data_IF_570817015376
#
_entry.id   IF_570817015376
#
_cell.length_a   1.000
_cell.length_b   1.000
_cell.length_c   1.000
_cell.angle_alpha   90.00
_cell.angle_beta   90.00
_cell.angle_gamma   90.00
#
_symmetry.space_group_name_H-M   'P 1'
#
loop_
_entity.id
_entity.type
_entity.pdbx_description
1 polymer ?
#
# COMPACT_ATOMS: atom_id res chain seq x y z
N UNK A 1 -14.27 -5.16 10.82
CA UNK A 1 -12.82 -5.89 10.49
C UNK A 1 -13.20 -6.90 9.35
N UNK A 2 -12.70 -7.42 8.51
CA UNK A 2 -12.72 -8.30 7.79
C UNK A 2 -11.69 -9.04 7.83
N UNK A 3 -10.10 -8.91 7.78
CA UNK A 3 -9.46 -9.42 8.48
C UNK A 3 -8.13 -8.86 9.31
N UNK A 4 -7.16 -9.87 10.00
CA UNK A 4 -6.05 -9.16 10.89
C UNK A 4 -5.28 -7.78 9.74
N UNK A 5 -4.44 -7.09 10.44
CA UNK A 5 -3.56 -6.18 10.17
C UNK A 5 -2.41 -6.55 9.14
N UNK A 6 -1.93 -7.84 10.13
CA UNK A 6 -0.78 -8.58 9.21
C UNK A 6 -1.16 -8.99 7.69
N UNK A 7 -2.55 -9.55 7.27
CA UNK A 7 -3.00 -9.94 5.99
C UNK A 7 -2.90 -8.91 5.44
N UNK A 8 -3.44 -8.02 5.84
CA UNK A 8 -4.13 -6.15 5.38
C UNK A 8 -2.45 -5.80 4.63
N UNK A 9 -1.38 -5.66 5.43
CA UNK A 9 0.04 -5.28 5.12
C UNK A 9 0.74 -5.85 4.26
N UNK A 10 0.88 -7.24 4.52
CA UNK A 10 1.03 -8.78 3.76
C UNK A 10 0.49 -8.20 2.05
N UNK A 11 -0.48 -8.11 1.77
CA UNK A 11 -1.11 -7.91 0.87
C UNK A 11 -0.88 -6.46 -0.08
N UNK A 12 -0.87 -5.31 0.78
CA UNK A 12 -0.74 -4.14 0.68
C UNK A 12 0.50 -4.06 -0.26
N UNK A 13 1.83 -4.62 0.20
CA UNK A 13 2.72 -5.15 0.03
C UNK A 13 3.01 -5.40 -1.51
N UNK A 14 2.04 -5.56 -2.44
CA UNK A 14 1.90 -6.48 -3.75
C UNK A 14 2.01 -5.18 -4.69
N UNK A 15 2.05 -3.65 -3.68
CA UNK A 15 1.50 -2.51 -4.88
C UNK A 15 2.95 -2.41 -5.51
N UNK A 16 4.42 -2.49 -5.24
CA UNK A 16 5.43 -2.33 -6.19
C UNK A 16 4.91 -3.18 -7.38
N UNK A 17 4.78 -4.10 -7.38
CA UNK A 17 4.17 -4.79 -8.33
C UNK A 17 3.52 -4.61 -9.28
N UNK A 18 2.35 -3.95 -9.25
CA UNK A 18 1.68 -3.56 -10.25
C UNK A 18 2.02 -2.34 -10.11
N UNK A 19 3.30 -1.82 -10.03
CA UNK A 19 4.09 -0.46 -10.44
C UNK A 19 5.14 -1.00 -11.53
N UNK A 20 5.45 -1.93 -11.47
CA UNK A 20 6.47 -2.98 -12.60
C UNK A 20 6.16 -3.18 -13.96
N UNK A 21 4.59 -2.97 -13.57
CA UNK A 21 3.69 -3.07 -14.66
C UNK A 21 2.97 -1.99 -15.48
N UNK A 22 2.55 -1.41 -14.97
CA UNK A 22 1.83 -0.30 -14.94
C UNK A 22 2.74 0.58 -15.63
N UNK A 23 3.30 1.28 -14.44
CA UNK A 23 4.77 2.67 -15.21
C UNK A 23 5.31 2.09 -16.53
N UNK A 24 5.68 0.74 -16.88
CA UNK A 24 6.08 0.46 -18.23
C UNK A 24 4.94 0.88 -19.51
N UNK A 25 3.49 0.53 -19.17
CA UNK A 25 2.75 0.92 -19.83
C UNK A 25 2.45 2.38 -19.91
N UNK A 26 2.18 3.07 -19.08
CA UNK A 26 1.56 4.61 -19.31
C UNK A 26 2.78 5.86 -19.39
N UNK A 27 4.49 5.20 -18.88
CA UNK A 27 5.26 5.79 -20.48
C UNK A 27 5.72 5.33 -20.79
N UNK A 28 5.13 4.10 -21.40
CA UNK A 28 5.35 3.57 -22.97
C UNK A 28 6.98 3.00 -22.87
N UNK A 29 7.20 2.33 -22.36
CA UNK A 29 8.93 1.81 -22.06
C UNK A 29 8.16 -0.20 -22.33
N UNK A 30 9.21 -0.96 -22.40
CA UNK A 30 9.17 -1.95 -22.22
C UNK A 30 9.28 -2.93 -21.26
N UNK A 31 8.29 -3.78 -21.35
CA UNK A 31 8.03 -4.54 -19.93
C UNK A 31 9.05 -5.84 -20.05
N UNK A 32 10.24 -5.86 -18.97
CA UNK A 32 11.45 -6.80 -19.09
C UNK A 32 10.90 -8.25 -18.68
N UNK A 33 11.32 -9.08 -19.36
CA UNK A 33 11.10 -10.41 -18.62
C UNK A 33 11.14 -10.92 -17.35
N UNK A 34 12.42 -9.82 -16.40
CA UNK A 34 12.65 -10.02 -15.40
C UNK A 34 10.95 -9.79 -14.60
N UNK A 35 10.03 -8.62 -14.87
CA UNK A 35 8.86 -8.22 -14.13
C UNK A 35 8.07 -9.35 -14.18
N UNK A 36 7.72 -9.99 -15.18
CA UNK A 36 6.66 -11.19 -15.64
C UNK A 36 7.08 -12.23 -14.71
N UNK A 37 8.44 -12.53 -13.99
CA UNK A 37 8.90 -13.55 -13.27
C UNK A 37 8.71 -12.95 -11.98
N UNK A 38 9.34 -12.07 -11.66
CA UNK A 38 8.62 -11.25 -10.10
C UNK A 38 6.99 -11.45 -9.77
N UNK A 39 6.20 -11.28 -10.98
CA UNK A 39 5.06 -11.48 -10.65
C UNK A 39 4.40 -12.67 -10.59
N UNK A 40 5.18 -13.52 -10.66
CA UNK A 40 4.60 -15.20 -10.91
C UNK A 40 5.14 -15.81 -9.50
N UNK A 41 6.39 -15.19 -9.20
CA UNK A 41 6.68 -15.38 -7.65
C UNK A 41 5.70 -15.06 -6.74
N UNK A 42 5.34 -13.74 -6.72
CA UNK A 42 4.45 -12.85 -6.08
C UNK A 42 3.06 -13.30 -5.69
N UNK A 43 2.64 -13.67 -7.07
CA UNK A 43 1.25 -14.49 -7.01
C UNK A 43 1.58 -15.50 -6.01
N UNK A 44 2.62 -16.17 -6.42
CA UNK A 44 2.93 -17.58 -4.98
C UNK A 44 3.25 -17.24 -4.00
N UNK A 45 3.83 -16.40 -3.49
CA UNK A 45 3.92 -15.67 -2.22
C UNK A 45 2.21 -15.08 -1.44
N UNK A 46 1.21 -14.76 -2.10
CA UNK A 46 0.00 -14.39 -1.96
C UNK A 46 -0.44 -15.56 -1.80
N UNK A 47 -0.14 -16.69 -2.64
CA UNK A 47 -1.26 -17.50 -2.68
C UNK A 47 -0.89 -18.60 -0.78
N UNK A 48 0.50 -18.94 -1.32
CA UNK A 48 0.74 -19.00 0.47
C UNK A 48 0.42 -18.58 1.91
N UNK A 49 0.04 -17.34 1.92
CA UNK A 49 -0.90 -16.74 2.95
C UNK A 49 -2.33 -17.05 3.28
N UNK A 50 -2.55 -17.53 1.99
CA UNK A 50 -4.35 -17.94 2.42
C UNK A 50 -3.88 -19.26 3.05
N UNK A 51 -4.63 -19.66 3.88
CA UNK A 51 -4.83 -21.14 4.32
C UNK A 51 -5.81 -22.28 3.53
N UNK A 52 -7.21 -21.38 3.72
CA UNK A 52 -8.37 -22.04 2.81
C UNK A 52 -8.77 -21.42 1.74
N UNK A 53 -8.95 -21.18 0.35
CA UNK A 53 -9.72 -21.13 -0.15
C UNK A 53 -11.15 -20.80 -0.42
N UNK A 54 -11.82 -20.01 0.59
CA UNK A 54 -13.33 -19.99 0.60
C UNK A 54 -13.50 -18.70 0.52
N UNK A 55 -14.50 -18.07 -0.62
CA UNK A 55 -14.81 -16.74 -0.39
C UNK A 55 -15.92 -16.39 0.97
N UNK A 56 -16.67 -17.70 2.01
CA UNK A 56 -16.77 -17.81 3.07
C UNK A 56 -15.89 -17.38 4.21
N UNK A 57 -13.87 -16.92 3.60
CA UNK A 57 -13.45 -17.18 4.79
C UNK A 57 -13.11 -15.39 4.71
N UNK A 58 -13.29 -15.10 5.69
CA UNK A 58 -12.76 -13.57 6.17
C UNK A 58 -11.04 -13.20 5.87
N UNK A 59 -10.26 -14.44 5.93
CA UNK A 59 -8.79 -14.18 5.22
C UNK A 59 -9.24 -13.60 3.72
N UNK A 60 -9.73 -14.74 3.16
CA UNK A 60 -9.93 -14.41 1.43
C UNK A 60 -10.81 -12.91 1.06
N UNK A 61 -11.51 -12.51 1.45
CA UNK A 61 -12.11 -11.42 1.52
C UNK A 61 -11.04 -10.19 2.11
N UNK A 62 -10.39 -10.28 2.98
CA UNK A 62 -9.27 -9.48 3.32
C UNK A 62 -8.28 -9.16 2.58
N UNK A 63 -7.79 -10.63 1.86
CA UNK A 63 -6.66 -10.53 1.00
C UNK A 63 -7.46 -9.73 -0.55
N UNK A 64 -8.49 -10.21 -1.17
CA UNK A 64 -9.06 -9.42 -2.18
C UNK A 64 -8.92 -7.71 -2.19
N UNK A 65 -9.56 -7.31 -0.62
CA UNK A 65 -9.64 -5.68 -0.61
C UNK A 65 -8.47 -5.20 -0.29
N UNK A 66 -7.27 -6.19 0.15
CA UNK A 66 -5.39 -5.92 0.37
C UNK A 66 -4.78 -5.53 -1.44
N UNK A 67 -5.50 -7.00 -2.13
CA UNK A 67 -5.21 -6.40 -3.70
C UNK A 67 -5.84 -5.35 -4.23
N UNK A 68 -6.99 -5.10 -4.17
CA UNK A 68 -7.74 -3.92 -4.56
C UNK A 68 -7.19 -2.86 -3.77
N UNK A 69 -6.67 -2.15 -3.12
CA UNK A 69 -6.16 -1.09 -2.12
C UNK A 69 -4.73 -0.99 -2.91
N UNK A 70 -4.06 -2.23 -2.94
CA UNK A 70 -2.65 -2.24 -3.20
C UNK A 70 -2.43 -1.79 -4.68
N UNK A 71 -3.54 -2.09 -5.64
CA UNK A 71 -3.60 -1.64 -7.34
C UNK A 71 -3.78 0.09 -7.28
N UNK A 72 -4.97 0.38 -6.76
CA UNK A 72 -5.33 1.44 -6.18
C UNK A 72 -4.41 2.82 -6.20
N UNK A 73 -3.56 1.97 -4.99
CA UNK A 73 -2.23 3.27 -4.83
C UNK A 73 -1.02 2.78 -5.46
N UNK A 74 -0.82 1.69 -6.48
CA UNK A 74 -0.10 1.81 -7.38
C UNK A 74 -0.46 2.54 -8.43
N UNK A 75 -1.48 3.02 -8.91
CA UNK A 75 -2.38 3.75 -9.95
C UNK A 75 -1.89 5.20 -8.97
N UNK A 76 -2.41 5.65 -8.19
CA UNK A 76 -2.53 6.80 -7.21
C UNK A 76 -0.50 6.88 -7.06
N UNK A 77 0.63 5.95 -7.08
CA UNK A 77 1.47 6.48 -6.73
C UNK A 77 2.21 6.96 -8.47
N UNK A 78 1.58 6.08 -9.49
CA UNK A 78 1.62 6.88 -10.85
C UNK A 78 1.37 7.85 -11.11
N UNK A 79 0.16 8.31 -10.85
CA UNK A 79 -0.15 9.76 -10.78
C UNK A 79 0.13 10.88 -9.91
N UNK A 80 0.88 10.86 -8.96
CA UNK A 80 2.06 11.42 -7.77
C UNK A 80 3.38 11.71 -9.18
N UNK A 81 3.53 10.77 -9.59
CA UNK A 81 4.98 10.87 -10.59
C UNK A 81 4.97 11.57 -11.33
N UNK A 82 3.10 11.34 -12.18
CA UNK A 82 3.19 12.50 -13.49
C UNK A 82 3.36 13.66 -13.33
N UNK A 83 2.39 14.05 -11.99
CA UNK A 83 1.88 15.20 -11.72
C UNK A 83 3.20 16.01 -11.06
N UNK A 84 4.02 15.40 -10.42
CA UNK A 84 5.18 15.65 -9.95
C UNK A 84 6.29 16.30 -10.62
N UNK A 85 6.15 16.28 -11.89
CA UNK A 85 7.01 16.95 -12.77
C UNK A 85 6.43 18.39 -13.58
N UNK A 86 5.23 18.10 -13.02
CA UNK A 86 4.36 19.44 -13.63
C UNK A 86 4.07 20.53 -12.30
N UNK A 87 3.54 19.77 -11.19
CA UNK A 87 2.93 20.93 -9.58
C UNK A 87 3.68 20.27 -8.41
N UNK A 88 3.68 21.50 -7.72
CA UNK A 88 4.11 20.74 -6.31
C UNK A 88 3.57 20.02 -5.63
N UNK A 89 4.80 19.12 -4.70
CA UNK A 89 4.01 18.34 -4.09
C UNK A 89 2.83 18.73 -2.83
N UNK A 90 2.99 19.61 -2.50
CA UNK A 90 2.11 19.90 -1.50
C UNK A 90 0.38 20.67 -2.26
N UNK A 91 0.31 21.09 -3.52
CA UNK A 91 -0.33 21.50 -4.64
C UNK A 91 -1.20 19.90 -4.91
N UNK A 92 -0.32 19.05 -5.12
CA UNK A 92 -1.15 17.77 -5.60
C UNK A 92 -1.61 16.96 -4.17
N UNK A 93 -0.45 16.58 -3.00
CA UNK A 93 -1.39 16.34 -1.70
C UNK A 93 -2.54 17.23 -1.58
N UNK A 94 -2.94 18.60 -1.60
CA UNK A 94 -4.48 19.38 -1.30
C UNK A 94 -5.08 18.67 -2.39
N UNK A 95 -5.45 18.96 -3.56
CA UNK A 95 -6.28 18.39 -4.46
C UNK A 95 -6.50 16.90 -4.07
N UNK A 96 -5.72 15.68 -4.21
CA UNK A 96 -5.78 14.34 -3.86
C UNK A 96 -6.14 14.28 -2.19
N UNK A 97 -5.98 15.06 -1.21
CA UNK A 97 -6.33 14.62 0.16
C UNK A 97 -8.03 15.51 0.08
N UNK A 98 -7.75 16.45 -0.28
CA UNK A 98 -9.39 17.39 0.32
C UNK A 98 -10.28 17.08 -1.33
N UNK A 99 -9.78 16.32 -2.22
CA UNK A 99 -11.37 15.44 -3.20
C UNK A 99 -11.59 14.09 -1.98
N UNK A 100 -10.69 12.99 -1.45
CA UNK A 100 -11.15 12.48 -1.44
C UNK A 100 -11.61 12.53 0.48
N UNK A 101 -11.75 14.20 1.01
CA UNK A 101 -12.32 14.57 1.90
C UNK A 101 -13.47 14.92 1.97
N UNK A 102 -13.63 15.37 0.40
CA UNK A 102 -15.33 15.90 0.34
C UNK A 102 -16.15 14.80 -0.40
N UNK A 103 -15.37 13.31 -0.89
CA UNK A 103 -16.47 12.35 -1.60
C UNK A 103 -16.84 11.76 -0.19
N UNK A 104 -15.67 11.65 0.73
CA UNK A 104 -15.98 10.94 2.32
C UNK A 104 -16.96 11.68 3.50
N UNK A 105 -16.90 12.68 3.10
CA UNK A 105 -17.92 14.20 3.44
C UNK A 105 -18.95 13.25 4.34
N UNK A 106 -19.92 12.65 3.31
CA UNK A 106 -21.35 12.40 3.16
C UNK A 106 -21.46 11.10 4.47
N UNK A 107 -19.78 10.37 4.65
CA UNK A 107 -19.85 9.28 5.54
C UNK A 107 -19.97 9.86 7.19
N UNK A 108 -20.09 10.70 7.48
CA UNK A 108 -19.80 11.41 8.81
C UNK A 108 -20.97 11.14 9.11
N UNK A 109 -21.86 11.17 7.92
CA UNK A 109 -23.56 11.72 8.38
C UNK A 109 -24.00 10.64 8.47
N UNK A 110 -23.54 8.98 7.74
CA UNK A 110 -24.28 7.68 7.73
C UNK A 110 -23.66 6.98 8.72
N UNK A 111 -22.22 7.34 9.61
CA UNK A 111 -21.84 6.29 10.81
C UNK A 111 -22.40 7.43 12.47
N UNK A 112 -22.98 6.10 12.69
CA UNK A 112 -22.67 6.74 14.27
C UNK A 112 -21.82 6.41 15.03
N UNK A 113 -20.87 7.51 15.33
CA UNK A 113 -19.38 7.51 15.79
C UNK A 113 -19.44 8.41 17.14
N UNK A 114 -19.16 7.50 17.81
CA UNK A 114 -18.92 8.10 19.72
C UNK A 114 -17.65 8.37 19.21
N UNK A 115 -17.30 10.18 19.43
CA UNK A 115 -15.96 10.96 19.54
C UNK A 115 -15.39 10.79 20.97
N UNK A 116 -14.48 10.19 21.55
CA UNK A 116 -13.88 10.71 22.91
C UNK A 116 -12.37 11.64 22.04
N UNK A 117 -11.74 12.24 23.09
CA UNK A 117 -10.61 12.89 23.87
C UNK A 117 -9.76 12.50 22.43
N UNK A 118 -9.22 10.89 23.23
CA UNK A 118 -8.25 10.44 22.65
C UNK A 118 -8.36 10.06 21.01
N UNK A 119 -9.66 9.89 20.43
CA UNK A 119 -9.77 9.62 19.02
C UNK A 119 -9.65 10.46 18.14
N UNK A 120 -10.50 11.83 18.57
CA UNK A 120 -10.03 13.33 17.90
C UNK A 120 -8.24 13.65 17.88
N UNK A 121 -7.42 13.42 19.05
CA UNK A 121 -6.21 13.51 19.36
C UNK A 121 -5.52 12.55 18.51
N UNK A 122 -5.89 11.22 17.97
CA UNK A 122 -4.94 10.22 17.19
C UNK A 122 -5.16 10.75 15.51
N UNK A 123 -6.96 10.70 15.17
CA UNK A 123 -7.26 11.44 13.95
C UNK A 123 -6.22 12.46 13.52
N UNK A 124 -6.05 13.54 14.01
CA UNK A 124 -5.40 14.61 14.02
C UNK A 124 -4.05 14.61 13.82
N UNK A 125 -3.19 13.31 14.71
CA UNK A 125 -1.93 13.35 14.56
C UNK A 125 -2.08 12.41 13.36
N UNK A 126 -2.67 11.37 12.89
CA UNK A 126 -2.52 10.44 11.51
C UNK A 126 -2.70 11.40 10.62
N UNK A 127 -3.89 12.81 10.83
CA UNK A 127 -3.75 13.67 9.46
C UNK A 127 -3.15 14.66 9.56
N UNK A 128 -2.31 15.34 10.44
CA UNK A 128 -1.02 16.42 10.36
C UNK A 128 0.03 15.35 10.21
N UNK A 129 0.50 14.59 10.70
CA UNK A 129 2.13 14.00 10.81
C UNK A 129 1.87 13.00 9.50
N UNK A 130 0.83 11.80 9.69
CA UNK A 130 1.16 10.77 8.75
C UNK A 130 0.59 11.13 7.75
N UNK A 131 -0.32 11.94 7.17
CA UNK A 131 -0.76 12.57 5.90
C UNK A 131 -0.85 13.51 5.33
N UNK A 132 -0.82 14.56 5.91
CA UNK A 132 -0.30 16.00 5.16
C UNK A 132 1.44 15.78 5.35
N UNK A 133 1.93 15.83 6.15
CA UNK A 133 3.54 16.03 6.11
C UNK A 133 3.80 14.77 5.55
N UNK A 134 4.10 13.75 6.41
CA UNK A 134 4.71 12.46 5.63
C UNK A 134 4.36 12.25 3.96
N UNK A 135 3.51 12.16 3.70
CA UNK A 135 2.82 11.86 2.34
C UNK A 135 2.95 13.22 1.32
N UNK A 136 2.89 14.44 2.05
CA UNK A 136 3.88 15.37 1.40
C UNK A 136 5.26 15.25 1.26
N UNK A 137 6.25 14.94 1.74
CA UNK A 137 7.29 14.10 1.63
C UNK A 137 8.09 13.31 0.61
N UNK A 138 6.85 12.11 0.48
CA UNK A 138 6.89 10.80 0.06
C UNK A 138 6.47 11.55 -1.80
N UNK A 139 5.65 12.44 -2.05
CA UNK A 139 4.99 12.86 -3.26
C UNK A 139 6.43 13.39 -3.91
N UNK A 140 7.01 14.61 -3.03
CA UNK A 140 8.39 15.41 -3.26
C UNK A 140 9.44 14.62 -3.91
N UNK A 141 9.98 13.52 -3.03
CA UNK A 141 11.02 12.45 -3.66
C UNK A 141 10.40 12.32 -4.88
N UNK A 142 9.15 11.45 -5.42
CA UNK A 142 9.06 11.01 -6.41
C UNK A 142 9.21 11.86 -8.14
N UNK A 143 9.47 13.30 -7.83
CA UNK A 143 10.56 13.96 -8.84
C UNK A 143 11.81 13.54 -9.16
N UNK A 144 12.54 13.01 -8.04
CA UNK A 144 13.83 12.59 -8.62
C UNK A 144 14.13 11.11 -8.39
N UNK A 145 13.20 10.73 -7.62
CA UNK A 145 12.70 8.87 -7.23
C UNK A 145 12.19 7.77 -8.35
N UNK A 146 12.29 7.32 -8.81
CA UNK A 146 11.36 6.21 -9.88
C UNK A 146 10.30 5.26 -9.54
N UNK A 147 9.26 5.70 -9.23
CA UNK A 147 8.19 4.83 -8.50
C UNK A 147 8.35 3.27 -8.00
N UNK A 148 8.77 2.68 -8.98
CA UNK A 148 9.89 1.67 -8.27
C UNK A 148 10.74 1.93 -7.25
N UNK A 149 11.35 2.17 -6.69
CA UNK A 149 11.98 2.65 -5.95
C UNK A 149 11.69 3.21 -4.90
N UNK A 150 10.78 4.23 -4.86
CA UNK A 150 9.63 4.79 -3.51
C UNK A 150 8.71 3.68 -2.99
N UNK A 151 8.31 2.33 -4.09
CA UNK A 151 7.69 1.61 -3.77
C UNK A 151 8.47 0.53 -2.79
N UNK A 152 9.50 0.22 -3.26
CA UNK A 152 10.90 -0.36 -2.26
C UNK A 152 11.32 -0.05 -1.15
N UNK A 153 11.07 1.28 -0.98
CA UNK A 153 11.16 1.99 0.53
C UNK A 153 9.92 1.89 1.50
N UNK A 154 8.57 2.26 0.18
CA UNK A 154 7.33 1.67 1.30
C UNK A 154 7.17 0.53 1.71
N UNK A 155 8.25 -0.71 1.09
CA UNK A 155 8.01 -2.16 1.16
C UNK A 155 8.12 -2.51 3.01
N UNK A 156 8.84 -1.30 3.10
CA UNK A 156 9.28 -1.86 4.72
C UNK A 156 8.13 -1.28 6.14
N UNK A 157 7.08 -0.64 5.17
CA UNK A 157 5.74 -0.35 5.87
C UNK A 157 5.40 -1.65 6.17
N UNK A 158 5.65 -2.68 5.45
CA UNK A 158 4.88 -3.91 5.91
C UNK A 158 5.59 -4.41 7.00
N UNK A 159 6.87 -4.39 7.09
CA UNK A 159 7.71 -4.95 8.46
C UNK A 159 7.45 -4.25 9.61
N UNK A 160 7.17 -2.81 9.58
CA UNK A 160 6.53 -2.26 10.66
C UNK A 160 5.35 -2.49 11.55
N UNK A 161 4.08 -2.77 9.94
CA UNK A 161 3.00 -3.11 10.27
C UNK A 161 2.70 -4.01 10.82
N UNK A 162 3.51 -5.33 10.61
CA UNK A 162 3.73 -6.75 11.49
C UNK A 162 3.69 -6.48 13.13
N UNK A 163 5.14 -5.76 13.12
CA UNK A 163 5.51 -5.78 14.04
C UNK A 163 5.12 -4.66 15.47
N UNK A 164 4.17 -3.61 15.06
CA UNK A 164 3.02 -2.82 15.13
C UNK A 164 1.67 -3.45 15.31
N UNK A 165 1.50 -4.47 14.98
CA UNK A 165 0.03 -5.45 15.24
C UNK A 165 0.47 -6.22 15.93
N UNK A 166 1.51 -6.71 15.95
CA UNK A 166 2.01 -7.62 17.51
C UNK A 166 2.40 -6.98 18.42
N UNK A 167 3.23 -5.91 18.36
CA UNK A 167 2.93 -5.31 19.70
C UNK A 167 1.94 -4.55 20.67
N UNK A 168 1.21 -4.00 19.70
CA UNK A 168 -0.24 -2.71 20.07
C UNK A 168 -1.70 -3.69 20.12
N UNK A 169 -1.99 -4.92 19.32
CA UNK A 169 -2.83 -6.00 18.63
C UNK A 169 -2.89 -6.97 19.27
N UNK A 170 -1.41 -7.19 19.68
CA UNK A 170 -1.48 -8.93 20.04
C UNK A 170 -1.98 -10.07 18.79
N UNK A 171 -2.14 -9.09 18.19
CA UNK A 171 -1.70 -10.19 16.52
C UNK A 171 -0.61 -11.11 16.24
N UNK A 172 -0.67 -12.27 16.62
CA UNK A 172 0.11 -12.86 16.11
C UNK A 172 0.71 -13.63 14.67
N UNK A 173 0.66 -13.17 13.86
CA UNK A 173 0.92 -13.68 12.65
C UNK A 173 1.53 -15.21 12.78
N UNK A 174 0.98 -15.72 11.67
CA UNK A 174 0.83 -17.48 11.36
C UNK A 174 2.30 -17.71 10.84
N UNK A 175 2.93 -18.82 10.36
CA UNK A 175 3.85 -19.00 9.77
C UNK A 175 3.84 -18.83 8.10
N UNK A 176 2.79 -19.26 7.61
CA UNK A 176 2.05 -18.59 6.08
C UNK A 176 2.49 -17.29 6.10
N UNK A 177 1.85 -16.40 7.14
CA UNK A 177 1.67 -15.09 6.46
C UNK A 177 3.13 -14.57 6.96
N UNK A 178 4.00 -15.38 7.55
CA UNK A 178 5.67 -14.68 7.46
C UNK A 178 6.32 -15.32 6.49
N UNK A 179 6.22 -16.51 6.20
CA UNK A 179 6.86 -16.80 4.66
C UNK A 179 6.16 -16.34 3.79
N UNK A 180 4.87 -16.17 3.60
CA UNK A 180 3.93 -15.28 2.40
C UNK A 180 4.92 -14.14 2.19
N UNK A 181 4.40 -13.63 3.46
CA UNK A 181 5.09 -12.20 3.44
C UNK A 181 6.47 -11.59 3.27
N UNK A 182 7.34 -12.77 3.68
CA UNK A 182 9.38 -12.34 3.16
C UNK A 182 8.84 -12.88 1.45
N UNK A 183 8.55 -13.71 1.20
CA UNK A 183 8.37 -14.22 -0.41
C UNK A 183 7.85 -12.85 -0.87
N UNK A 184 7.25 -12.18 -0.73
CA UNK A 184 6.11 -10.66 -1.54
C UNK A 184 7.04 -9.66 -0.93
N UNK A 185 7.85 -9.57 0.09
CA UNK A 185 9.19 -8.64 0.04
C UNK A 185 10.19 -8.70 -0.38
N UNK A 186 10.81 -9.97 -0.38
CA UNK A 186 12.00 -10.27 -1.58
C UNK A 186 12.07 -9.58 -2.84
N UNK A 187 10.54 -10.40 -3.57
CA UNK A 187 10.49 -9.76 -4.58
C UNK A 187 9.93 -8.37 -5.37
N UNK A 188 9.38 -8.15 -4.18
CA UNK A 188 8.75 -6.40 -4.40
C UNK A 188 10.51 -5.61 -4.42
N UNK A 189 11.48 -6.26 -3.34
CA UNK A 189 12.80 -5.74 -3.14
C UNK A 189 13.65 -5.66 -4.17
N UNK A 190 13.83 -7.38 -4.69
CA UNK A 190 14.67 -7.29 -5.69
C UNK A 190 14.30 -7.06 -6.80
N UNK A 191 12.84 -6.90 -7.44
CA UNK A 191 11.90 -6.49 -8.44
C UNK A 191 12.82 -4.45 -9.08
N UNK A 192 12.39 -3.83 -7.58
CA UNK A 192 13.09 -2.73 -7.67
C UNK A 192 14.41 -2.33 -7.71
N UNK A 193 14.96 -3.02 -7.21
CA UNK A 193 16.74 -3.35 -6.97
C UNK A 193 17.36 -2.86 -8.59
N UNK A 194 16.58 -3.75 -9.60
CA UNK A 194 16.78 -3.97 -10.56
C UNK A 194 15.97 -3.35 -11.68
N UNK A 195 15.46 -2.51 -11.36
CA UNK A 195 14.47 -1.14 -12.28
C UNK A 195 15.62 -0.50 -12.83
N UNK A 196 17.01 -0.45 -12.59
CA UNK A 196 18.09 0.37 -12.85
C UNK A 196 17.97 0.35 -14.35
#
# INVERSE_FOLDING_TARGET
QVSTVAIGTITFSTFPLFLTFLEPIIFHEKIRRQSIFSAIILFIGVLITIPEFSMANDTTIGIIWGMICSLTYAILTLANRYFSARYAARTICLYEQGSAAVVLLPALFLVETTWRAQDIAGVAFVGFICTAFAHSLYVSAQKSVKAQTAGIVSGMETVYGIVYALLFLGEIPTIRELVGGAVILGVAMYSSLKAK
#
